data_IF_569510071305
#
_entry.id   IF_569510071305
#
_cell.length_a   1.000
_cell.length_b   1.000
_cell.length_c   1.000
_cell.angle_alpha   90.00
_cell.angle_beta   90.00
_cell.angle_gamma   90.00
#
_symmetry.space_group_name_H-M   'P 1'
#
loop_
_entity.id
_entity.type
_entity.pdbx_description
1 polymer ?
#
# COMPACT_ATOMS: atom_id res chain seq x y z
N UNK A 1 -32.50 -2.71 -1.52
CA UNK A 1 -30.64 -3.39 -1.66
C UNK A 1 -30.57 -3.50 -0.11
N UNK A 2 -29.88 -4.07 0.26
CA UNK A 2 -28.92 -4.37 1.78
C UNK A 2 -27.63 -3.89 1.18
N UNK A 3 -27.68 -2.90 2.13
CA UNK A 3 -25.87 -2.35 2.43
C UNK A 3 -25.59 -3.53 3.23
N UNK A 4 -24.32 -4.11 2.64
CA UNK A 4 -23.91 -5.08 3.87
C UNK A 4 -22.91 -3.86 4.20
N UNK A 5 -22.85 -3.32 5.18
CA UNK A 5 -21.53 -2.45 5.93
C UNK A 5 -20.17 -3.75 5.17
N UNK A 6 -19.65 -2.81 4.79
CA UNK A 6 -17.82 -3.53 4.65
C UNK A 6 -17.27 -3.73 5.72
N UNK A 7 -16.79 -5.00 5.83
CA UNK A 7 -16.12 -4.85 6.98
C UNK A 7 -14.93 -3.96 7.64
N UNK A 8 -14.34 -3.07 6.51
CA UNK A 8 -13.10 -2.19 6.43
C UNK A 8 -14.04 -0.84 6.85
N UNK A 9 -15.24 -0.71 6.77
CA UNK A 9 -16.04 0.41 7.44
C UNK A 9 -16.23 0.80 8.94
N UNK A 10 -16.07 -0.46 10.17
CA UNK A 10 -16.26 -0.27 11.08
C UNK A 10 -14.36 0.19 11.74
N UNK A 11 -13.71 -0.09 10.88
CA UNK A 11 -12.31 0.61 11.70
C UNK A 11 -12.23 1.84 12.02
N UNK A 12 -11.86 2.04 13.53
CA UNK A 12 -11.74 3.45 14.08
C UNK A 12 -11.00 4.49 13.72
N UNK A 13 -9.48 3.64 13.46
CA UNK A 13 -8.50 4.36 12.55
C UNK A 13 -7.72 3.34 11.55
N UNK A 14 -7.87 4.09 10.24
CA UNK A 14 -7.45 3.46 8.97
C UNK A 14 -6.66 3.78 8.42
N UNK A 15 -5.39 4.39 9.41
CA UNK A 15 -4.04 4.70 9.02
C UNK A 15 -2.86 3.85 8.90
N UNK A 16 -3.01 2.25 7.88
CA UNK A 16 -2.13 1.49 7.91
C UNK A 16 -0.21 2.03 8.64
N UNK A 17 0.09 1.13 9.48
CA UNK A 17 1.51 0.98 9.53
C UNK A 17 2.62 0.74 8.58
N UNK A 18 3.73 1.57 8.41
CA UNK A 18 4.38 0.72 6.88
C UNK A 18 4.87 -0.01 6.94
N UNK A 19 5.19 -0.72 7.80
CA UNK A 19 5.92 -2.30 8.43
C UNK A 19 4.63 -3.45 7.97
N UNK A 20 3.01 -3.00 8.57
CA UNK A 20 1.99 -4.05 8.23
C UNK A 20 1.89 -3.80 6.87
N UNK A 21 2.17 -2.77 6.55
CA UNK A 21 1.71 -2.30 4.56
C UNK A 21 3.16 -3.70 4.07
N UNK A 22 3.93 -3.11 4.60
CA UNK A 22 5.12 -4.66 3.80
C UNK A 22 4.58 -5.61 3.60
N UNK A 23 4.48 -6.60 5.17
CA UNK A 23 4.17 -7.67 5.42
C UNK A 23 3.00 -7.90 4.25
N UNK A 24 1.67 -7.48 4.35
CA UNK A 24 0.48 -7.55 3.36
C UNK A 24 0.82 -7.64 2.48
N UNK A 25 1.70 -6.85 1.84
CA UNK A 25 1.97 -6.79 0.50
C UNK A 25 3.45 -7.83 -0.39
N UNK A 26 3.88 -7.87 0.78
CA UNK A 26 4.69 -9.16 0.49
C UNK A 26 3.86 -10.83 0.34
N UNK A 27 2.75 -10.73 0.26
CA UNK A 27 1.89 -12.20 0.22
C UNK A 27 1.23 -11.59 -1.33
N UNK A 28 1.69 -12.81 -2.33
CA UNK A 28 1.36 -12.18 -3.54
C UNK A 28 0.49 -12.11 -4.24
N UNK A 29 -0.88 -12.31 -4.10
CA UNK A 29 -1.97 -12.00 -4.22
C UNK A 29 -2.17 -10.75 -4.24
N UNK A 30 -2.13 -10.57 -2.82
CA UNK A 30 -2.38 -9.21 -2.24
C UNK A 30 -1.84 -8.11 -2.95
N UNK A 31 -0.69 -8.20 -3.40
CA UNK A 31 0.00 -7.36 -4.05
C UNK A 31 -0.22 -7.18 -5.75
N UNK A 32 -0.45 -8.20 -6.18
CA UNK A 32 -0.85 -8.35 -7.24
C UNK A 32 -2.22 -8.08 -7.25
N UNK A 33 -3.57 -8.11 -6.45
CA UNK A 33 -4.63 -7.11 -6.35
C UNK A 33 -4.68 -5.71 -6.31
N UNK A 34 -3.19 -5.27 -5.58
CA UNK A 34 -2.57 -3.70 -5.52
C UNK A 34 -2.24 -3.67 -6.68
N UNK A 35 -1.68 -4.16 -7.64
CA UNK A 35 -1.21 -3.89 -8.94
C UNK A 35 -2.42 -3.68 -10.16
N UNK A 36 -2.88 -4.20 -9.80
CA UNK A 36 -4.39 -4.45 -11.06
C UNK A 36 -5.24 -3.41 -10.76
N UNK A 37 -5.14 -2.26 -9.55
CA UNK A 37 -5.77 -1.29 -9.14
C UNK A 37 -4.93 -0.15 -9.54
N UNK A 38 -3.98 -0.13 -10.35
CA UNK A 38 -2.99 0.86 -10.75
C UNK A 38 -2.60 0.44 -12.46
N UNK A 39 -3.59 -0.44 -12.88
CA UNK A 39 -3.44 -1.18 -14.52
C UNK A 39 -2.05 -1.73 -14.39
N UNK A 40 -1.20 -2.10 -13.70
CA UNK A 40 -0.02 -2.53 -14.03
C UNK A 40 0.19 -4.04 -14.29
N UNK A 41 0.67 -4.27 -15.75
CA UNK A 41 1.04 -5.11 -16.49
C UNK A 41 1.49 -6.08 -16.05
N UNK A 42 2.83 -5.78 -15.01
CA UNK A 42 4.24 -7.07 -14.97
C UNK A 42 3.65 -7.99 -13.55
N UNK A 43 2.53 -8.46 -13.35
CA UNK A 43 2.39 -9.14 -12.32
C UNK A 43 2.92 -10.36 -11.77
N UNK A 44 4.33 -10.63 -12.55
CA UNK A 44 5.34 -12.10 -12.41
C UNK A 44 6.50 -11.48 -12.24
N UNK A 45 6.98 -10.31 -12.39
CA UNK A 45 8.37 -10.13 -11.63
C UNK A 45 8.73 -10.44 -10.30
N UNK A 46 10.21 -10.77 -9.91
CA UNK A 46 9.93 -10.82 -8.45
C UNK A 46 10.80 -9.06 -8.12
N UNK A 47 9.87 -8.73 -6.74
CA UNK A 47 9.68 -7.48 -6.09
C UNK A 47 10.48 -7.68 -5.28
N UNK A 48 11.26 -6.81 -5.12
CA UNK A 48 12.14 -6.58 -3.84
C UNK A 48 11.46 -5.11 -2.84
N UNK A 49 11.30 -5.89 -1.77
CA UNK A 49 10.18 -4.54 -0.69
C UNK A 49 11.30 -4.25 0.35
N UNK A 50 12.06 -2.72 0.36
CA UNK A 50 12.57 -1.33 1.02
C UNK A 50 11.65 -1.01 2.34
N UNK A 51 11.75 -0.66 3.26
CA UNK A 51 11.06 0.22 4.67
C UNK A 51 12.09 1.81 4.19
N UNK A 52 12.21 2.26 3.45
CA UNK A 52 13.20 3.60 3.61
C UNK A 52 13.00 4.03 4.99
N UNK A 53 11.71 4.12 5.38
CA UNK A 53 11.42 5.36 6.53
C UNK A 53 9.98 4.56 6.99
N UNK A 54 9.55 5.54 7.94
CA UNK A 54 8.26 4.96 8.84
C UNK A 54 6.94 5.54 7.78
N UNK A 55 6.93 6.33 6.52
CA UNK A 55 6.30 6.97 5.15
C UNK A 55 6.78 6.38 3.96
N UNK A 56 7.70 5.90 3.49
CA UNK A 56 8.55 5.24 2.40
C UNK A 56 8.37 3.81 2.56
N UNK A 57 7.63 3.23 1.17
CA UNK A 57 7.94 2.13 1.65
C UNK A 57 8.84 1.78 0.06
N UNK A 58 9.64 1.38 -0.62
CA UNK A 58 9.55 1.21 -1.77
C UNK A 58 9.95 0.01 -2.38
N UNK A 59 9.21 -0.43 -3.36
CA UNK A 59 8.98 -1.28 -3.70
C UNK A 59 9.27 -1.68 -5.82
N UNK A 60 10.84 -2.28 -5.50
CA UNK A 60 11.42 -2.06 -7.27
C UNK A 60 11.55 -3.68 -7.69
N UNK A 61 11.84 -3.90 -8.89
CA UNK A 61 12.35 -4.71 -10.00
C UNK A 61 13.07 -4.00 -10.72
N UNK A 62 13.88 -4.94 -11.88
CA UNK A 62 14.46 -4.53 -12.64
C UNK A 62 14.13 -3.52 -13.70
N UNK A 63 12.59 -2.99 -13.84
CA UNK A 63 12.53 -2.64 -15.05
C UNK A 63 11.59 -1.39 -14.37
N UNK A 64 11.21 -1.09 -12.85
CA UNK A 64 10.11 -0.31 -11.76
C UNK A 64 10.43 -0.42 -10.53
N UNK A 65 10.27 0.61 -10.20
CA UNK A 65 9.94 1.48 -9.27
C UNK A 65 8.83 1.82 -8.11
N UNK A 66 7.58 1.34 -7.46
CA UNK A 66 6.69 1.55 -6.87
C UNK A 66 7.30 2.57 -5.74
N UNK A 67 6.55 3.28 -5.14
CA UNK A 67 7.13 4.46 -4.02
C UNK A 67 5.35 4.10 -3.05
N UNK A 68 5.35 3.42 -1.91
CA UNK A 68 4.09 3.87 -1.25
C UNK A 68 4.63 4.80 -0.15
N UNK A 69 3.80 5.77 -0.44
CA UNK A 69 3.95 7.03 0.52
C UNK A 69 2.95 7.40 1.49
N UNK A 70 3.01 7.45 3.59
CA UNK A 70 1.78 7.71 3.25
C UNK A 70 1.83 8.93 4.64
N UNK A 71 2.50 9.90 4.00
CA UNK A 71 2.68 11.47 4.78
C UNK A 71 3.23 12.51 3.55
N UNK A 72 2.67 13.60 3.49
CA UNK A 72 2.84 14.57 2.46
C UNK A 72 3.81 15.40 3.44
N UNK A 73 4.45 15.52 4.35
CA UNK A 73 4.95 16.19 4.88
C UNK A 73 6.47 16.53 4.23
N UNK A 74 6.87 17.91 4.25
CA UNK A 74 8.13 18.41 3.64
C UNK A 74 9.43 17.15 3.70
N UNK A 75 9.65 16.40 4.43
CA UNK A 75 10.95 15.64 4.36
C UNK A 75 10.34 14.62 3.54
N UNK A 76 9.16 14.01 4.19
CA UNK A 76 9.09 12.75 2.78
C UNK A 76 8.86 13.35 1.18
N UNK A 77 8.30 14.54 1.22
CA UNK A 77 8.42 14.71 -0.59
C UNK A 77 10.24 15.32 -0.68
N UNK A 78 10.60 15.63 -0.18
CA UNK A 78 11.87 15.98 -0.75
C UNK A 78 12.39 14.76 -0.21
N UNK A 79 12.94 13.47 0.19
CA UNK A 79 12.75 12.06 0.24
C UNK A 79 12.86 11.70 -1.59
N UNK A 80 11.30 12.08 -1.55
CA UNK A 80 10.49 11.07 -2.56
C UNK A 80 11.31 11.76 -4.20
N UNK A 81 11.45 13.07 -3.81
CA UNK A 81 11.53 14.34 -5.23
C UNK A 81 13.56 13.56 -5.15
N UNK A 82 14.32 13.37 -4.38
CA UNK A 82 15.73 12.08 -4.69
C UNK A 82 15.50 11.23 -4.73
N UNK A 83 14.80 10.64 -5.18
CA UNK A 83 14.38 9.15 -5.39
C UNK A 83 14.29 9.02 -6.84
N UNK A 84 13.08 9.29 -6.95
CA UNK A 84 12.90 9.85 -8.14
C UNK A 84 13.87 10.77 -9.74
N UNK A 85 14.76 11.15 -9.45
CA UNK A 85 15.47 11.78 -10.10
C UNK A 85 16.88 11.40 -10.42
N UNK A 86 16.64 10.38 -9.43
CA UNK A 86 18.10 9.10 -9.59
C UNK A 86 17.97 7.87 -9.73
N UNK A 87 16.54 7.80 -10.09
CA UNK A 87 16.14 6.54 -10.65
C UNK A 87 16.12 6.38 -12.14
N UNK A 88 16.35 5.26 -12.49
CA UNK A 88 16.54 5.29 -14.12
C UNK A 88 15.28 3.77 -14.35
N UNK A 89 14.22 3.96 -14.07
CA UNK A 89 13.60 2.89 -14.04
C UNK A 89 11.81 4.08 -14.20
N UNK A 90 10.75 2.86 -14.68
CA UNK A 90 9.52 3.85 -14.54
C UNK A 90 8.91 4.06 -12.96
N UNK A 91 8.76 5.24 -12.47
CA UNK A 91 8.12 5.08 -11.11
C UNK A 91 7.06 5.76 -11.33
N UNK A 92 6.11 4.82 -10.44
CA UNK A 92 4.87 4.67 -9.76
C UNK A 92 4.82 5.43 -7.62
N UNK A 93 3.96 6.01 -8.03
CA UNK A 93 3.84 6.63 -6.58
C UNK A 93 2.59 6.12 -6.17
N UNK A 94 2.21 5.30 -5.07
CA UNK A 94 0.91 5.12 -4.61
C UNK A 94 0.60 5.37 -3.40
N UNK A 95 -0.11 6.08 -2.99
CA UNK A 95 -1.25 7.10 -1.48
C UNK A 95 -2.63 6.22 -1.55
N UNK A 96 -2.57 5.24 -0.01
CA UNK A 96 -3.72 5.10 0.22
C UNK A 96 -4.84 6.35 0.98
N UNK A 97 -4.36 7.15 1.11
CA UNK A 97 -5.24 8.43 1.91
C UNK A 97 -5.74 9.62 0.87
N UNK A 98 -6.79 9.44 0.99
CA UNK A 98 -7.01 11.03 -0.15
C UNK A 98 -7.03 12.49 0.12
N UNK A 99 -6.53 12.25 1.78
CA UNK A 99 -6.38 13.69 2.45
C UNK A 99 -5.16 13.63 1.76
N UNK A 100 -3.81 12.95 1.70
CA UNK A 100 -2.39 13.58 1.35
C UNK A 100 -2.82 13.91 -0.03
N UNK A 101 -1.99 14.98 -0.48
CA UNK A 101 -2.17 15.30 -2.02
C UNK A 101 -0.65 15.60 -2.04
N UNK A 102 0.18 14.84 -3.38
CA UNK A 102 0.99 14.61 -3.82
C UNK A 102 1.23 15.71 -4.94
N UNK A 103 0.84 17.03 -4.97
CA UNK A 103 1.26 17.96 -6.30
C UNK A 103 2.22 18.13 -7.04
N UNK A 104 2.58 17.86 -6.42
CA UNK A 104 4.47 17.82 -7.72
C UNK A 104 4.87 16.80 -8.11
N UNK A 105 3.74 15.55 -8.54
CA UNK A 105 4.44 14.49 -8.97
C UNK A 105 2.90 14.45 -9.80
N UNK A 106 3.48 13.53 -11.16
CA UNK A 106 2.39 13.56 -11.91
C UNK A 106 2.00 11.84 -12.06
N UNK A 107 2.95 11.18 -11.60
CA UNK A 107 2.65 9.45 -11.70
C UNK A 107 1.82 9.09 -10.26
N UNK A 108 0.92 9.26 -9.95
CA UNK A 108 0.26 9.07 -8.45
C UNK A 108 -0.79 8.62 -8.41
N UNK A 109 -1.25 7.53 -8.10
CA UNK A 109 -1.92 6.56 -7.69
C UNK A 109 -2.91 6.79 -6.57
N UNK A 110 -4.00 7.29 -6.32
CA UNK A 110 -4.71 7.38 -4.91
C UNK A 110 -5.71 6.38 -4.89
N UNK A 111 -5.60 5.01 -4.17
CA UNK A 111 -5.66 3.80 -3.75
C UNK A 111 -6.77 3.91 -2.78
N UNK A 112 -8.15 3.50 -2.71
CA UNK A 112 -8.91 3.95 -1.72
C UNK A 112 -8.47 2.15 -1.58
N UNK A 113 -8.58 2.41 0.25
CA UNK A 113 -7.50 1.14 0.91
C UNK A 113 -9.38 0.43 1.17
N UNK A 114 -10.05 0.73 1.21
CA UNK A 114 -10.95 -0.17 1.63
C UNK A 114 -11.88 -0.84 0.36
N UNK A 115 -11.63 -0.27 -0.85
CA UNK A 115 -11.79 -1.25 -2.36
C UNK A 115 -10.66 -2.25 -2.32
N UNK A 116 -8.93 -1.88 -2.03
CA UNK A 116 -8.45 -3.07 -2.15
C UNK A 116 -8.23 -4.19 -1.27
N UNK A 117 -9.00 -3.60 -0.13
CA UNK A 117 -8.77 -4.76 1.22
C UNK A 117 -10.24 -5.64 0.67
N UNK A 118 -11.21 -4.81 0.16
CA UNK A 118 -12.77 -5.99 -0.12
C UNK A 118 -11.98 -7.08 -1.02
N UNK A 119 -11.27 -6.19 -2.32
CA UNK A 119 -10.58 -7.04 -3.59
C UNK A 119 -9.78 -7.96 -2.68
N UNK A 120 -8.95 -8.18 -1.97
CA UNK A 120 -8.00 -9.34 -1.20
C UNK A 120 -9.14 -9.80 -0.46
N UNK A 121 -10.38 -9.55 0.28
CA UNK A 121 -11.30 -10.43 0.89
C UNK A 121 -11.97 -11.24 0.31
N UNK A 122 -12.49 -11.16 -1.02
CA UNK A 122 -13.06 -11.24 -2.11
C UNK A 122 -12.64 -12.59 -3.33
N UNK A 123 -11.06 -12.64 -2.70
CA UNK A 123 -10.37 -13.51 -3.93
C UNK A 123 -9.96 -14.88 -2.71
N UNK A 124 -10.99 -14.56 -1.92
CA UNK A 124 -10.87 -16.10 -0.97
C UNK A 124 -9.95 -16.15 0.21
N UNK A 125 -9.75 -15.21 1.23
CA UNK A 125 -9.61 -15.38 2.42
C UNK A 125 -10.30 -15.20 3.22
N UNK A 126 -10.65 -16.45 3.95
CA UNK A 126 -11.46 -16.50 5.19
C UNK A 126 -11.59 -15.28 5.88
N UNK A 127 -12.60 -14.44 5.86
CA UNK A 127 -12.80 -13.42 6.85
C UNK A 127 -12.25 -13.54 8.27
N UNK A 128 -11.78 -14.36 8.79
CA UNK A 128 -11.37 -15.32 9.98
C UNK A 128 -9.80 -14.63 10.12
N UNK A 129 -9.12 -15.08 9.11
CA UNK A 129 -7.70 -14.70 8.79
C UNK A 129 -6.87 -13.70 8.61
N UNK A 130 -7.61 -12.79 7.97
CA UNK A 130 -7.68 -11.48 8.36
C UNK A 130 -8.13 -10.87 9.62
N UNK A 131 -8.85 -11.04 10.30
CA UNK A 131 -9.33 -10.90 11.35
C UNK A 131 -8.49 -11.13 12.77
N UNK A 132 -8.00 -12.27 11.89
CA UNK A 132 -6.66 -12.93 13.08
C UNK A 132 -4.97 -12.05 12.87
N UNK A 133 -5.13 -11.85 11.88
CA UNK A 133 -3.67 -11.16 11.74
C UNK A 133 -3.74 -9.51 11.65
N UNK A 134 -5.10 -8.99 11.76
CA UNK A 134 -5.10 -7.83 12.08
C UNK A 134 -5.13 -7.18 13.54
N UNK A 135 -5.86 -8.50 14.42
CA UNK A 135 -6.04 -8.21 15.82
C UNK A 135 -4.59 -8.50 16.48
N UNK A 136 -4.42 -9.31 16.45
CA UNK A 136 -3.18 -10.66 16.34
C UNK A 136 -1.52 -9.50 16.63
N UNK A 137 -1.66 -9.04 15.41
CA UNK A 137 -0.70 -7.78 15.34
C UNK A 137 -0.43 -6.46 15.80
N UNK A 138 -2.00 -6.16 16.25
CA UNK A 138 -2.44 -5.20 17.53
C UNK A 138 -1.78 -5.18 18.66
N UNK A 139 -1.88 -6.74 19.20
CA UNK A 139 -1.90 -7.02 20.75
C UNK A 139 -0.38 -7.24 20.45
N UNK A 140 0.44 -7.48 19.91
CA UNK A 140 2.28 -7.17 19.72
C UNK A 140 2.67 -6.16 20.08
N UNK A 141 1.90 -5.01 19.95
CA UNK A 141 2.46 -3.66 20.30
C UNK A 141 2.39 -3.15 21.99
N UNK A 142 1.42 -3.98 22.62
CA UNK A 142 1.35 -3.24 23.91
C UNK A 142 1.82 -4.10 24.86
N UNK A 143 3.50 -5.21 24.83
CA UNK A 143 4.23 -5.65 25.38
C UNK A 143 5.43 -4.93 25.95
#
# INVERSE_FOLDING_TARGET
MKQYNSFVGNFNDKRINIYILKELLEVNYQFDSLLELINFQNLSENFEFNILNKFILIIKNSKEEIYLVLSNDFKTIKCLNKLIRYSNKENSIIVFDSTIVLKEFNNVHYINQEDWMNRIISNGINQNILNLQFIRDLDFRIA
#
